data_IF_305397126308
#
_entry.id   IF_305397126308
#
_cell.length_a   1.000
_cell.length_b   1.000
_cell.length_c   1.000
_cell.angle_alpha   90.00
_cell.angle_beta   90.00
_cell.angle_gamma   90.00
#
_symmetry.space_group_name_H-M   'P 1'
#
loop_
_entity.id
_entity.type
_entity.pdbx_description
1 polymer ?
#
# COMPACT_ATOMS: atom_id res chain seq x y z
N UNK A 1 -30.93 -4.37 4.50
CA UNK A 1 -29.57 -5.29 3.74
C UNK A 1 -28.81 -6.39 5.10
N UNK A 2 -28.19 -6.89 4.36
CA UNK A 2 -27.62 -7.97 5.61
C UNK A 2 -26.11 -8.15 4.60
N UNK A 3 -25.25 -8.05 6.22
CA UNK A 3 -23.93 -8.31 5.60
C UNK A 3 -23.64 -9.58 6.22
N UNK A 4 -23.06 -11.12 5.47
CA UNK A 4 -23.12 -12.27 6.28
C UNK A 4 -21.37 -12.39 6.47
N UNK A 5 -21.49 -12.86 7.62
CA UNK A 5 -20.21 -13.39 7.87
C UNK A 5 -19.96 -15.00 8.62
N UNK A 6 -18.87 -15.77 8.76
CA UNK A 6 -18.87 -16.68 9.23
C UNK A 6 -19.47 -17.24 10.97
N UNK A 7 -19.38 -15.60 11.63
CA UNK A 7 -19.75 -15.79 12.97
C UNK A 7 -21.10 -15.43 12.64
N UNK A 8 -22.12 -15.46 12.26
CA UNK A 8 -23.18 -14.79 11.94
C UNK A 8 -23.45 -13.49 10.52
N UNK A 9 -25.06 -13.24 11.04
CA UNK A 9 -25.37 -11.97 10.00
C UNK A 9 -25.83 -11.00 10.70
N UNK A 10 -25.33 -9.68 9.94
CA UNK A 10 -26.06 -8.11 10.34
C UNK A 10 -26.58 -7.99 9.46
N UNK A 11 -27.89 -7.36 10.16
CA UNK A 11 -28.50 -6.20 9.62
C UNK A 11 -28.48 -4.67 9.59
N UNK A 12 -28.70 -4.08 9.01
CA UNK A 12 -28.82 -2.79 8.86
C UNK A 12 -29.76 -2.16 7.88
N UNK A 13 -30.18 -0.53 7.59
CA UNK A 13 -30.53 -0.34 6.81
C UNK A 13 -29.48 0.24 5.61
N UNK A 14 -28.81 0.28 5.95
CA UNK A 14 -27.35 0.88 5.20
C UNK A 14 -26.00 -0.22 5.30
N UNK A 15 -25.55 -0.82 4.11
CA UNK A 15 -24.42 -1.77 4.08
C UNK A 15 -23.57 -1.29 3.06
N UNK A 16 -22.10 -0.64 3.77
CA UNK A 16 -21.40 -0.35 3.26
C UNK A 16 -19.90 -1.44 2.71
N UNK A 17 -19.73 -1.61 1.33
CA UNK A 17 -18.30 -2.35 1.09
C UNK A 17 -17.13 -1.19 0.91
N UNK A 18 -16.61 -2.29 2.15
CA UNK A 18 -15.03 -0.91 2.47
C UNK A 18 -13.76 -1.72 1.71
N UNK A 19 -14.30 -2.93 1.55
CA UNK A 19 -12.97 -4.00 1.35
C UNK A 19 -11.65 -3.53 0.73
N UNK A 20 -11.28 -2.39 -0.32
CA UNK A 20 -10.47 -2.21 -0.94
C UNK A 20 -10.21 -2.90 -1.90
N UNK A 21 -8.55 -3.96 -2.01
CA UNK A 21 -8.53 -5.12 -2.57
C UNK A 21 -9.15 -6.38 -2.05
N UNK A 22 -9.12 -6.47 -1.30
CA UNK A 22 -9.73 -7.69 -0.86
C UNK A 22 -11.50 -7.89 -1.40
N UNK A 23 -11.60 -7.05 -2.28
CA UNK A 23 -13.14 -6.87 -2.65
C UNK A 23 -13.25 -7.87 -3.60
N UNK A 24 -12.03 -8.80 -4.15
CA UNK A 24 -11.86 -9.83 -4.94
C UNK A 24 -11.88 -11.14 -4.81
N UNK A 25 -12.48 -11.00 -3.22
CA UNK A 25 -12.80 -12.09 -2.09
C UNK A 25 -13.80 -12.38 -2.01
N UNK A 26 -14.97 -11.26 -2.47
CA UNK A 26 -16.69 -11.21 -1.73
C UNK A 26 -17.10 -11.81 -3.01
N UNK A 27 -18.37 -13.03 -3.14
CA UNK A 27 -18.86 -13.63 -4.04
C UNK A 27 -19.44 -12.85 -5.44
N UNK A 28 -19.48 -13.03 -6.31
CA UNK A 28 -19.86 -11.99 -7.54
C UNK A 28 -18.61 -11.02 -8.16
N UNK A 29 -17.75 -9.93 -7.22
CA UNK A 29 -17.04 -9.01 -7.09
C UNK A 29 -15.52 -9.34 -7.27
N UNK A 30 -15.33 -10.81 -7.83
CA UNK A 30 -14.04 -11.35 -8.48
C UNK A 30 -13.00 -9.92 -9.68
N UNK A 31 -13.85 -8.94 -10.45
CA UNK A 31 -13.51 -8.76 -11.48
C UNK A 31 -13.70 -7.14 -10.94
N UNK A 32 -14.43 -7.09 -10.21
CA UNK A 32 -14.59 -5.36 -9.65
C UNK A 32 -13.37 -4.15 -9.62
N UNK A 33 -12.63 -4.45 -8.91
CA UNK A 33 -11.66 -4.00 -8.74
C UNK A 33 -10.55 -5.10 -8.36
N UNK A 34 -9.08 -4.55 -9.21
CA UNK A 34 -7.83 -5.35 -9.81
C UNK A 34 -7.21 -5.43 -7.81
N UNK A 35 -7.08 -6.27 -7.19
CA UNK A 35 -5.86 -6.36 -6.43
C UNK A 35 -4.67 -6.14 -6.99
N UNK A 36 -4.18 -5.13 -6.68
CA UNK A 36 -2.57 -4.64 -6.22
C UNK A 36 -1.80 -4.92 -5.25
N UNK A 37 -0.38 -5.09 -5.63
CA UNK A 37 0.08 -5.50 -4.35
C UNK A 37 1.38 -3.70 -4.37
N UNK A 38 1.64 -3.27 -3.31
CA UNK A 38 2.66 -2.57 -2.74
C UNK A 38 3.43 -2.80 -2.04
N UNK A 39 4.60 -2.44 -2.42
CA UNK A 39 5.83 -3.28 -1.14
C UNK A 39 6.62 -2.08 -0.60
N UNK A 40 6.52 -2.43 0.61
CA UNK A 40 8.20 -1.16 1.02
C UNK A 40 9.26 -2.14 1.85
N UNK A 41 10.09 -1.65 2.36
CA UNK A 41 11.59 -1.65 3.14
C UNK A 41 11.31 -0.48 4.18
N UNK A 42 12.11 -0.73 5.10
CA UNK A 42 12.02 -0.11 6.13
C UNK A 42 13.54 0.18 6.68
N UNK A 43 14.40 0.95 7.04
CA UNK A 43 16.17 0.68 7.49
C UNK A 43 16.06 0.76 8.82
N UNK A 44 17.14 0.33 9.08
CA UNK A 44 17.61 0.55 10.79
C UNK A 44 17.39 1.46 11.09
N UNK A 45 17.09 2.13 12.27
CA UNK A 45 17.30 3.62 12.94
C UNK A 45 18.85 4.29 12.42
N UNK A 46 18.98 5.38 11.88
CA UNK A 46 20.04 5.92 11.30
C UNK A 46 20.73 7.16 11.98
N UNK A 47 21.55 7.26 12.07
CA UNK A 47 22.13 8.02 12.84
C UNK A 47 22.05 9.83 12.79
N UNK A 48 22.17 10.35 13.66
CA UNK A 48 22.04 11.92 13.41
C UNK A 48 22.94 12.71 12.69
N UNK A 49 24.15 12.15 12.24
CA UNK A 49 24.84 12.63 11.48
C UNK A 49 24.37 12.25 9.74
N UNK A 50 23.94 11.21 9.94
CA UNK A 50 23.30 10.71 7.98
C UNK A 50 22.62 11.96 7.65
N UNK A 51 21.27 12.28 8.86
CA UNK A 51 20.34 12.77 8.28
C UNK A 51 20.80 14.38 8.35
N UNK A 52 21.68 15.06 8.74
CA UNK A 52 22.61 16.65 9.19
C UNK A 52 22.90 16.58 7.74
N UNK A 53 23.74 15.59 7.30
CA UNK A 53 24.33 15.36 6.03
C UNK A 53 23.37 15.63 4.91
N UNK A 54 22.39 14.18 4.79
CA UNK A 54 21.31 14.56 4.12
C UNK A 54 20.25 15.58 3.26
N UNK A 55 20.27 16.55 4.60
CA UNK A 55 19.92 17.59 5.02
C UNK A 55 18.16 17.19 4.85
N UNK A 56 17.74 16.64 5.09
CA UNK A 56 16.34 15.88 5.07
C UNK A 56 15.59 15.94 6.60
N UNK A 57 15.74 17.21 7.31
CA UNK A 57 15.14 17.24 8.37
C UNK A 57 13.45 17.28 8.66
N UNK A 58 12.82 18.22 7.59
CA UNK A 58 11.72 18.37 7.98
C UNK A 58 10.52 17.57 7.35
N UNK A 59 11.29 15.86 7.09
CA UNK A 59 10.49 14.74 7.57
C UNK A 59 9.53 14.34 6.45
N UNK A 60 9.55 15.38 5.17
CA UNK A 60 9.14 15.45 3.92
C UNK A 60 8.87 14.09 3.06
N UNK A 61 7.62 13.62 2.66
CA UNK A 61 7.55 12.69 2.20
C UNK A 61 8.55 13.24 0.54
N UNK A 62 9.53 11.99 0.23
CA UNK A 62 9.85 12.56 -1.44
C UNK A 62 8.87 11.43 -1.96
N UNK A 63 9.05 11.76 -3.12
CA UNK A 63 8.51 10.79 -4.81
C UNK A 63 9.08 11.32 -6.09
N UNK A 64 9.48 10.16 -6.31
CA UNK A 64 10.33 10.19 -8.03
C UNK A 64 9.08 10.23 -9.09
N UNK A 65 9.06 10.48 -9.97
CA UNK A 65 8.77 10.53 -11.35
C UNK A 65 9.08 9.88 -12.31
N UNK A 66 10.82 9.67 -12.25
CA UNK A 66 11.26 8.57 -13.27
C UNK A 66 11.41 7.77 -12.93
N UNK A 67 10.98 6.90 -11.63
CA UNK A 67 10.50 5.60 -11.31
C UNK A 67 8.89 5.74 -10.57
N UNK A 68 8.02 5.49 -11.41
CA UNK A 68 6.59 5.80 -11.21
C UNK A 68 5.88 5.56 -10.24
N UNK A 69 6.95 4.99 -8.97
CA UNK A 69 5.87 4.40 -7.94
C UNK A 69 7.07 4.46 -6.72
N UNK A 70 7.98 5.48 -6.41
CA UNK A 70 8.65 5.34 -5.36
C UNK A 70 8.18 6.36 -4.46
N UNK A 71 7.74 6.05 -3.61
CA UNK A 71 7.68 7.23 -2.32
C UNK A 71 8.93 6.70 -1.02
N UNK A 72 9.48 7.72 -0.21
CA UNK A 72 10.12 7.77 1.04
C UNK A 72 9.87 8.87 2.03
N UNK A 73 9.50 8.56 3.51
CA UNK A 73 9.86 8.66 4.17
C UNK A 73 10.84 9.18 5.50
N UNK A 74 10.67 9.31 6.09
CA UNK A 74 11.69 9.37 7.38
C UNK A 74 10.37 9.19 8.93
N UNK A 75 10.97 8.27 9.06
CA UNK A 75 9.78 7.91 10.21
C UNK A 75 10.47 8.38 11.82
N UNK A 76 9.10 8.38 12.30
CA UNK A 76 9.83 9.34 13.91
C UNK A 76 10.98 9.08 14.45
N UNK A 77 10.85 7.60 14.53
CA UNK A 77 12.29 6.82 15.11
C UNK A 77 13.54 6.81 14.28
N UNK A 78 13.74 7.76 13.37
CA UNK A 78 14.50 8.11 12.32
C UNK A 78 15.08 7.03 11.41
N UNK A 79 14.83 6.56 10.75
CA UNK A 79 14.51 5.40 9.84
C UNK A 79 13.74 5.91 8.04
N UNK A 80 14.47 5.49 7.44
CA UNK A 80 13.70 5.59 5.95
C UNK A 80 12.74 4.58 5.77
N UNK A 81 11.59 4.72 5.60
CA UNK A 81 10.67 4.47 5.19
C UNK A 81 10.43 4.14 3.68
N UNK A 82 10.96 3.16 2.73
CA UNK A 82 10.69 3.29 1.23
C UNK A 82 10.00 2.61 0.75
N UNK A 83 9.18 2.84 -0.49
CA UNK A 83 7.62 1.99 -1.01
C UNK A 83 8.04 2.27 -2.48
N UNK A 84 7.77 1.13 -2.57
CA UNK A 84 7.66 0.76 -4.10
C UNK A 84 7.53 -0.36 -5.39
N UNK A 85 7.25 -0.33 -6.36
CA UNK A 85 6.43 -1.55 -7.11
C UNK A 85 7.42 -3.08 -7.14
N UNK A 86 6.48 -3.54 -6.28
CA UNK A 86 7.16 -5.04 -6.24
C UNK A 86 6.36 -6.34 -7.34
N UNK A 87 6.07 -7.29 -6.96
CA UNK A 87 5.39 -7.84 -8.27
C UNK A 87 4.05 -7.72 -8.18
N UNK A 88 3.40 -6.30 -8.91
CA UNK A 88 2.18 -5.71 -8.57
C UNK A 88 0.77 -6.52 -8.58
N UNK A 89 0.93 -7.84 -9.49
CA UNK A 89 -0.02 -8.65 -9.51
C UNK A 89 0.05 -9.79 -9.25
N UNK A 90 -0.77 -10.26 -8.19
CA UNK A 90 -0.88 -11.79 -8.73
C UNK A 90 -1.96 -12.18 -9.26
N UNK A 91 -1.77 -13.38 -10.17
CA UNK A 91 -2.41 -14.08 -11.06
C UNK A 91 -3.54 -14.06 -11.13
N UNK A 92 -5.33 -13.87 -11.09
CA UNK A 92 -6.42 -14.31 -11.10
C UNK A 92 -6.84 -13.60 -10.15
N UNK A 93 -6.79 -12.29 -9.91
CA UNK A 93 -6.97 -11.43 -8.81
C UNK A 93 -6.83 -11.74 -7.18
N UNK A 94 -5.51 -12.45 -7.24
CA UNK A 94 -5.21 -13.08 -6.07
C UNK A 94 -4.90 -11.96 -5.01
N UNK A 95 -4.87 -12.38 -3.90
CA UNK A 95 -4.23 -11.30 -2.90
C UNK A 95 -3.25 -12.04 -1.81
N UNK A 96 -2.27 -11.45 -1.54
CA UNK A 96 -1.27 -11.91 0.00
C UNK A 96 -2.14 -11.92 0.97
N UNK A 97 -1.75 -13.00 1.55
CA UNK A 97 -2.07 -13.82 2.99
C UNK A 97 -1.52 -13.19 4.32
N UNK A 98 -0.18 -13.04 3.85
CA UNK A 98 0.90 -12.56 5.57
C UNK A 98 1.48 -11.04 5.02
N UNK A 99 1.29 -10.39 4.01
CA UNK A 99 1.98 -9.49 4.05
C UNK A 99 3.20 -9.50 3.30
N UNK A 100 3.95 -10.32 3.24
CA UNK A 100 5.63 -10.59 3.00
C UNK A 100 5.69 -10.44 1.79
N UNK A 101 6.81 -9.68 1.34
CA UNK A 101 7.70 -8.79 0.41
C UNK A 101 8.73 -9.85 0.01
N UNK A 102 8.50 -10.27 -1.63
CA UNK A 102 9.46 -10.98 -2.44
C UNK A 102 10.91 -10.61 -2.32
N UNK A 103 11.99 -11.84 -2.07
CA UNK A 103 13.23 -11.25 -1.59
C UNK A 103 13.92 -10.58 -2.86
N UNK A 104 13.48 -10.88 -4.34
CA UNK A 104 13.87 -9.97 -5.25
C UNK A 104 13.48 -8.51 -5.44
N UNK A 105 12.33 -7.99 -4.94
CA UNK A 105 11.65 -6.92 -4.46
C UNK A 105 11.89 -6.22 -3.29
N UNK A 106 12.95 -6.62 -2.22
CA UNK A 106 13.56 -6.47 -1.66
C UNK A 106 15.11 -5.74 -1.51
N UNK A 107 15.44 -6.80 -2.29
CA UNK A 107 16.76 -6.30 -2.83
C UNK A 107 16.31 -4.96 -3.77
N UNK A 108 16.14 -5.37 -5.16
CA UNK A 108 15.58 -3.94 -5.64
C UNK A 108 14.61 -2.60 -5.13
N UNK A 109 14.24 -3.05 -3.90
CA UNK A 109 13.81 -1.48 -2.91
C UNK A 109 15.48 -0.91 -2.71
N UNK A 110 16.24 -1.96 -1.81
CA UNK A 110 17.85 -1.77 -1.51
C UNK A 110 18.36 -1.14 -2.18
N UNK A 111 18.42 -1.51 -3.42
CA UNK A 111 19.36 -0.66 -4.72
C UNK A 111 18.92 0.43 -4.91
N UNK A 112 17.48 0.42 -5.07
CA UNK A 112 16.78 1.74 -4.94
C UNK A 112 17.28 3.01 -3.99
N UNK A 113 17.56 2.58 -2.83
CA UNK A 113 17.49 3.26 -1.62
C UNK A 113 19.27 3.26 -1.54
N UNK A 114 19.93 3.03 -2.10
CA UNK A 114 21.62 3.25 -2.27
C UNK A 114 21.99 4.03 -3.19
N UNK A 115 20.99 3.83 -4.74
CA UNK A 115 21.06 4.80 -5.58
C UNK A 115 20.48 6.20 -5.09
N UNK A 116 19.72 6.15 -4.43
CA UNK A 116 19.31 7.93 -3.65
C UNK A 116 20.27 8.54 -2.50
N UNK A 117 20.58 7.35 -1.71
CA UNK A 117 21.97 7.58 -0.45
C UNK A 117 22.63 6.66 -0.89
N UNK A 118 23.86 6.94 -1.51
CA UNK A 118 25.12 6.13 -1.58
C UNK A 118 25.88 5.77 -0.33
N UNK A 119 25.57 6.79 0.88
CA UNK A 119 25.97 6.60 2.00
C UNK A 119 25.51 5.50 2.62
N UNK A 120 24.41 4.91 2.24
CA UNK A 120 23.48 3.72 2.88
C UNK A 120 23.92 2.58 2.68
N UNK A 121 24.99 1.92 1.73
CA UNK A 121 25.25 0.98 0.79
C UNK A 121 25.44 0.14 2.08
N UNK A 122 25.94 0.48 3.51
CA UNK A 122 26.33 -0.21 4.37
C UNK A 122 24.95 -0.61 5.68
N UNK A 123 23.74 0.17 5.42
CA UNK A 123 22.38 0.16 6.39
C UNK A 123 21.85 -1.00 6.12
N UNK A 124 21.34 -2.06 7.35
CA UNK A 124 20.50 -2.79 7.36
C UNK A 124 19.04 -2.34 6.64
N UNK A 125 18.34 -3.24 6.33
CA UNK A 125 16.96 -3.21 6.09
C UNK A 125 16.47 -4.37 7.41
N UNK A 126 15.66 -3.45 8.19
CA UNK A 126 14.92 -4.05 9.39
C UNK A 126 13.85 -4.83 9.10
N UNK A 127 13.09 -4.78 8.00
CA UNK A 127 11.98 -5.00 8.08
C UNK A 127 11.52 -4.62 6.12
N UNK A 128 10.38 -5.81 5.50
CA UNK A 128 9.84 -5.72 4.83
C UNK A 128 8.52 -6.36 4.40
N UNK A 129 7.80 -5.43 4.07
CA UNK A 129 6.64 -5.83 4.14
C UNK A 129 5.88 -5.38 2.94
N UNK A 130 4.52 -6.08 1.97
CA UNK A 130 3.55 -5.31 1.08
C UNK A 130 2.24 -5.60 2.07
N UNK A 131 1.31 -4.82 0.79
CA UNK A 131 -0.08 -4.54 1.20
C UNK A 131 -0.86 -4.78 -0.20
N UNK A 132 -2.03 -4.73 -0.21
CA UNK A 132 -2.95 -5.01 -1.50
C UNK A 132 -3.71 -3.47 -1.67
N UNK A 133 -3.82 -3.34 -2.21
CA UNK A 133 -4.53 -2.20 -3.10
C UNK A 133 -5.82 -2.49 -4.12
N UNK A 134 -6.60 -1.73 -4.02
CA UNK A 134 -8.05 -1.92 -5.11
C UNK A 134 -8.10 -1.24 -5.70
N UNK A 135 -7.60 -1.51 -7.28
CA UNK A 135 -7.55 -0.37 -8.53
C UNK A 135 -8.96 -0.46 -9.75
N UNK A 136 -9.66 0.25 -9.21
CA UNK A 136 -11.12 0.55 -10.62
C UNK A 136 -9.75 0.57 -11.98
N UNK A 137 -11.12 0.32 -12.60
CA UNK A 137 -10.60 0.40 -14.13
C UNK A 137 -10.32 1.73 -14.71
N UNK A 138 -10.55 2.96 -14.00
CA UNK A 138 -10.66 4.38 -14.37
C UNK A 138 -9.74 4.80 -13.73
N UNK A 139 -9.06 3.84 -12.48
CA UNK A 139 -8.58 4.52 -11.36
C UNK A 139 -8.66 5.51 -10.67
N UNK A 140 -9.74 5.44 -10.22
CA UNK A 140 -10.47 7.06 -9.45
C UNK A 140 -10.67 6.29 -8.44
N UNK A 141 -10.67 6.93 -7.28
CA UNK A 141 -11.02 6.61 -5.61
C UNK A 141 -12.78 6.90 -6.33
N UNK A 142 -13.43 5.90 -5.76
CA UNK A 142 -15.16 5.68 -5.99
C UNK A 142 -15.88 5.92 -5.26
N UNK A 143 -16.92 6.96 -4.28
CA UNK A 143 -17.86 6.98 -2.81
C UNK A 143 -18.98 6.55 -3.80
N UNK A 144 -20.16 5.15 -3.47
CA UNK A 144 -21.07 5.48 -4.31
C UNK A 144 -22.24 5.42 -3.16
N UNK A 145 -23.33 5.16 -3.29
CA UNK A 145 -24.82 4.91 -2.09
C UNK A 145 -25.93 4.76 -2.83
N UNK A 146 -26.59 4.00 -3.22
CA UNK A 146 -27.92 3.63 -3.56
C UNK A 146 -28.64 3.63 -2.82
N UNK A 147 -29.79 4.68 -2.56
CA UNK A 147 -30.72 5.12 -1.61
C UNK A 147 -31.66 3.79 -1.45
N UNK A 148 -32.16 3.29 -2.62
CA UNK A 148 -32.86 2.62 -3.18
C UNK A 148 -33.03 0.90 -2.54
N UNK A 149 -31.54 0.27 -2.96
CA UNK A 149 -31.14 -1.02 -1.98
C UNK A 149 -30.46 -0.71 -0.52
N UNK A 150 -30.33 0.76 -0.57
CA UNK A 150 -29.09 0.87 1.17
C UNK A 150 -28.23 0.22 1.25
N UNK A 151 -27.67 0.23 -0.64
CA UNK A 151 -26.08 -0.87 -0.56
C UNK A 151 -24.98 0.42 -1.17
N UNK A 152 -23.71 0.38 -0.91
CA UNK A 152 -22.74 1.22 -1.16
C UNK A 152 -21.35 1.04 -1.46
N UNK A 153 -19.95 1.50 -1.60
CA UNK A 153 -19.21 1.07 -1.62
C UNK A 153 -18.18 2.62 -1.30
N UNK A 154 -17.04 2.47 -0.38
CA UNK A 154 -16.15 3.27 -0.99
C UNK A 154 -14.52 2.74 -0.87
N UNK A 155 -13.75 3.03 -1.89
CA UNK A 155 -12.59 2.82 -2.32
C UNK A 155 -11.95 3.05 -3.67
N UNK A 156 -11.16 2.16 -4.17
CA UNK A 156 -10.26 2.74 -5.43
C UNK A 156 -9.78 3.65 -5.28
N UNK A 157 -9.02 4.22 -3.81
CA UNK A 157 -7.96 5.07 -3.22
C UNK A 157 -6.80 4.83 -4.33
N UNK A 158 -6.31 3.80 -4.97
CA UNK A 158 -5.30 3.40 -5.48
C UNK A 158 -3.35 4.14 -4.96
N UNK A 159 -3.51 3.60 -3.49
CA UNK A 159 -2.44 4.43 -2.71
C UNK A 159 -2.61 5.71 -2.32
N UNK A 160 -3.90 6.47 -2.39
CA UNK A 160 -3.83 7.57 -1.68
C UNK A 160 -5.17 7.69 -0.68
N UNK A 161 -5.23 6.40 -0.14
CA UNK A 161 -6.39 6.50 0.79
C UNK A 161 -6.18 6.27 2.26
N UNK A 162 -5.14 6.82 2.39
CA UNK A 162 -4.39 7.21 3.80
C UNK A 162 -4.42 8.97 3.93
N UNK A 163 -4.35 9.88 2.75
CA UNK A 163 -3.57 11.02 3.19
C UNK A 163 -4.71 11.65 2.95
N UNK A 164 -4.60 12.83 4.07
CA UNK A 164 -5.77 13.70 4.31
C UNK A 164 -5.91 15.17 3.84
#
# INVERSE_FOLDING_TARGET
QHAVTPYGTVRAPYVLRCTEGFTAGLKGERRTWLPMNSSMIVTEPLPAAFWERAGWEGRETLGDFAHAYLYAQRTADDRIALGGRGVPYRYGSRTDNDGRTQPSTVAELRELLVRLFPQLAGARVAHAWSGVLGVPRDWCATVCLDRSTGLGWAGGYVGSGVAT
#
